data_IF_158461595601
#
_entry.id   IF_158461595601
#
_cell.length_a   1.000
_cell.length_b   1.000
_cell.length_c   1.000
_cell.angle_alpha   90.00
_cell.angle_beta   90.00
_cell.angle_gamma   90.00
#
_symmetry.space_group_name_H-M   'P 1'
#
loop_
_entity.id
_entity.type
_entity.pdbx_description
1 polymer ?
#
# COMPACT_ATOMS: atom_id res chain seq x y z
N UNK A 1 10.36 -13.03 12.92
CA UNK A 1 10.44 -14.26 12.45
C UNK A 1 9.73 -15.65 13.43
N UNK A 2 9.16 -16.04 13.65
CA UNK A 2 8.90 -17.05 14.94
C UNK A 2 9.12 -16.27 15.97
N UNK A 3 9.32 -17.27 16.84
CA UNK A 3 10.83 -16.73 18.42
C UNK A 3 11.31 -16.02 18.69
N UNK A 4 12.10 -15.59 17.42
CA UNK A 4 12.76 -15.01 17.17
C UNK A 4 12.69 -12.88 16.88
N UNK A 5 13.18 -12.01 17.50
CA UNK A 5 13.22 -10.90 17.44
C UNK A 5 14.28 -9.93 17.42
N UNK A 6 14.55 -9.52 16.28
CA UNK A 6 15.49 -8.44 15.63
C UNK A 6 15.06 -6.82 16.01
N UNK A 7 16.18 -6.10 16.26
CA UNK A 7 16.08 -4.51 15.80
C UNK A 7 16.26 -4.13 14.08
N UNK A 8 14.88 -4.25 13.70
CA UNK A 8 15.29 -3.45 12.26
C UNK A 8 13.77 -3.04 11.83
N UNK A 9 14.09 -2.12 10.95
CA UNK A 9 12.24 -1.89 10.12
C UNK A 9 12.62 -2.63 9.03
N UNK A 10 12.62 -2.31 7.74
CA UNK A 10 12.51 -3.36 6.39
C UNK A 10 13.44 -4.10 6.42
N UNK A 11 13.10 -5.35 5.88
CA UNK A 11 14.42 -6.24 5.70
C UNK A 11 15.56 -6.04 5.36
N UNK A 12 17.12 -5.94 6.16
CA UNK A 12 18.15 -5.25 5.85
C UNK A 12 18.05 -3.96 6.45
N UNK A 13 17.34 -3.43 6.77
CA UNK A 13 17.11 -1.58 7.22
C UNK A 13 17.79 -1.91 8.64
N UNK A 14 18.07 -0.71 9.28
CA UNK A 14 17.92 -0.24 10.72
C UNK A 14 16.60 -0.04 11.51
N UNK A 15 16.29 0.06 12.48
CA UNK A 15 15.14 0.32 12.94
C UNK A 15 15.55 1.74 13.38
N UNK A 16 14.28 2.29 12.66
CA UNK A 16 13.79 4.16 13.01
C UNK A 16 13.87 4.35 14.50
N UNK A 17 14.76 4.88 15.60
CA UNK A 17 14.41 5.11 16.61
C UNK A 17 14.78 6.66 16.95
N UNK A 18 13.78 7.21 18.34
CA UNK A 18 14.41 8.75 18.34
C UNK A 18 12.69 8.96 18.02
N UNK A 19 12.11 9.15 16.84
CA UNK A 19 11.06 9.60 16.02
C UNK A 19 9.89 9.64 17.08
N UNK A 20 9.81 8.48 17.29
CA UNK A 20 8.28 8.17 18.69
C UNK A 20 8.48 8.85 19.79
N UNK A 21 9.66 8.38 20.38
CA UNK A 21 10.40 9.77 21.74
C UNK A 21 9.86 10.96 21.50
N UNK A 22 10.39 11.77 20.34
CA UNK A 22 10.31 12.91 19.96
C UNK A 22 8.80 13.52 19.66
N UNK A 23 7.66 12.43 18.83
CA UNK A 23 6.68 12.83 18.82
C UNK A 23 5.41 12.50 20.14
N UNK A 24 6.52 11.99 21.05
CA UNK A 24 5.81 11.82 21.87
C UNK A 24 5.76 13.44 23.13
N UNK A 25 7.29 13.89 22.87
CA UNK A 25 7.39 14.69 23.66
C UNK A 25 7.19 16.36 23.15
N UNK A 26 6.56 16.64 22.38
CA UNK A 26 6.10 17.13 21.95
C UNK A 26 4.20 16.86 22.09
N UNK A 27 3.72 16.16 22.61
CA UNK A 27 2.65 15.72 23.19
C UNK A 27 1.65 14.96 22.18
N UNK A 28 2.18 14.15 21.17
CA UNK A 28 1.62 13.44 20.57
C UNK A 28 1.32 11.87 21.36
N UNK A 29 -0.35 11.75 21.05
CA UNK A 29 0.17 10.08 21.79
C UNK A 29 0.16 9.42 20.74
N UNK A 30 0.64 8.20 20.73
CA UNK A 30 1.01 7.31 19.95
C UNK A 30 0.15 5.62 20.48
N UNK A 31 -0.48 5.04 19.16
CA UNK A 31 -0.54 3.66 19.40
C UNK A 31 0.62 2.92 18.88
N UNK A 32 0.07 1.10 18.38
CA UNK A 32 0.99 0.30 18.18
C UNK A 32 -0.21 -0.28 17.73
N UNK A 33 0.92 -0.71 15.83
CA UNK A 33 0.15 -2.02 15.08
C UNK A 33 0.98 -2.63 14.40
N UNK A 34 0.48 -3.46 14.09
CA UNK A 34 1.18 -4.81 13.34
C UNK A 34 0.80 -4.95 12.14
N UNK A 35 1.55 -5.51 11.39
CA UNK A 35 1.24 -5.94 9.93
C UNK A 35 2.50 -7.42 9.38
N UNK A 36 2.44 -8.21 8.45
CA UNK A 36 3.35 -8.97 8.04
C UNK A 36 3.90 -8.99 6.38
N UNK A 37 5.06 -9.01 6.29
CA UNK A 37 5.12 -9.26 4.68
C UNK A 37 5.45 -10.56 4.13
N UNK A 38 5.19 -10.81 3.07
CA UNK A 38 5.33 -12.25 2.77
C UNK A 38 6.53 -12.63 2.34
N UNK A 39 6.95 -13.81 2.07
CA UNK A 39 8.43 -14.37 1.84
C UNK A 39 8.62 -13.87 -0.07
N UNK A 40 9.99 -13.64 -0.53
CA UNK A 40 10.05 -13.57 -1.89
C UNK A 40 10.94 -14.32 -2.13
N UNK A 41 10.69 -15.11 -3.49
CA UNK A 41 11.09 -16.22 -3.93
C UNK A 41 11.62 -16.20 -4.88
N UNK A 42 12.64 -16.44 -5.48
CA UNK A 42 13.57 -16.83 -6.30
C UNK A 42 12.92 -17.24 -8.12
N UNK A 43 12.70 -16.20 -8.77
CA UNK A 43 12.01 -16.27 -10.08
C UNK A 43 12.14 -17.61 -11.09
N UNK A 44 13.39 -18.17 -11.07
CA UNK A 44 13.94 -19.74 -11.68
C UNK A 44 13.73 -20.45 -10.98
N UNK A 45 13.08 -20.11 -9.74
CA UNK A 45 12.89 -21.62 -9.33
C UNK A 45 11.30 -22.00 -8.92
N UNK A 46 10.49 -21.17 -9.72
CA UNK A 46 9.10 -21.39 -9.75
C UNK A 46 8.70 -21.95 -11.49
N UNK A 47 8.05 -22.93 -11.30
CA UNK A 47 6.99 -23.54 -12.21
C UNK A 47 6.17 -22.84 -12.64
N UNK A 48 6.43 -21.87 -14.03
CA UNK A 48 5.32 -21.11 -14.03
C UNK A 48 4.34 -21.53 -15.35
N UNK A 49 4.68 -22.91 -15.65
CA UNK A 49 4.02 -23.40 -16.29
C UNK A 49 2.47 -24.15 -15.86
N UNK A 50 2.69 -24.68 -14.57
CA UNK A 50 1.47 -25.20 -14.15
C UNK A 50 0.59 -24.08 -12.90
N UNK A 51 0.91 -22.71 -13.53
CA UNK A 51 -0.08 -21.72 -12.91
C UNK A 51 -0.50 -20.52 -13.93
N UNK A 52 -1.61 -19.49 -13.49
CA UNK A 52 -2.61 -19.12 -14.77
C UNK A 52 -1.24 -17.81 -14.60
N UNK A 53 -1.26 -17.25 -15.82
CA UNK A 53 -0.83 -15.98 -16.19
C UNK A 53 -1.88 -14.77 -15.96
N UNK A 54 -1.49 -14.02 -15.33
CA UNK A 54 -2.39 -12.45 -15.20
C UNK A 54 -1.92 -11.49 -16.06
N UNK A 55 -2.48 -11.15 -17.54
CA UNK A 55 -2.32 -10.41 -18.22
C UNK A 55 -2.65 -8.92 -17.39
N UNK A 56 -2.20 -7.81 -18.11
CA UNK A 56 -2.33 -6.42 -17.55
C UNK A 56 -3.55 -6.63 -18.82
N UNK A 57 -4.54 -5.11 -18.78
CA UNK A 57 -5.17 -4.99 -19.38
C UNK A 57 -4.68 -4.59 -20.85
N UNK A 58 -5.89 -4.93 -21.96
CA UNK A 58 -5.58 -4.54 -23.18
C UNK A 58 -6.63 -3.74 -23.65
N UNK A 59 -7.07 -2.05 -24.12
CA UNK A 59 -5.29 -1.48 -24.40
C UNK A 59 -5.19 -1.00 -22.55
N UNK A 60 -4.05 -0.63 -22.45
CA UNK A 60 -3.28 0.03 -21.37
C UNK A 60 -4.36 0.50 -20.72
N UNK A 61 -5.29 0.92 -19.70
CA UNK A 61 -5.61 1.84 -19.07
C UNK A 61 -4.94 3.21 -18.57
N UNK A 62 -5.37 4.55 -18.65
CA UNK A 62 -4.52 5.39 -18.24
C UNK A 62 -4.97 5.43 -16.81
N UNK A 63 -3.95 6.05 -15.59
CA UNK A 63 -4.68 6.55 -14.10
C UNK A 63 -5.33 8.14 -14.54
N UNK A 64 -5.67 8.44 -15.53
CA UNK A 64 -6.05 9.66 -15.35
C UNK A 64 -7.59 9.81 -16.46
N UNK A 65 -8.72 10.85 -15.95
CA UNK A 65 -9.71 10.83 -16.76
C UNK A 65 -9.96 11.93 -18.00
N UNK A 66 -8.75 12.66 -17.99
CA UNK A 66 -8.08 13.32 -19.01
C UNK A 66 -7.99 12.60 -20.18
N UNK A 67 -9.31 12.89 -21.32
CA UNK A 67 -9.45 12.27 -22.54
C UNK A 67 -8.08 12.98 -23.43
N UNK A 68 -7.33 12.02 -24.38
CA UNK A 68 -5.92 12.60 -25.16
C UNK A 68 -6.11 14.12 -25.46
N UNK A 69 -7.58 14.19 -26.25
CA UNK A 69 -7.24 15.75 -26.80
C UNK A 69 -7.60 16.82 -26.18
N UNK A 70 -7.31 16.58 -24.36
CA UNK A 70 -7.35 17.86 -23.50
C UNK A 70 -5.83 17.90 -23.42
N UNK A 71 -4.75 17.30 -23.93
CA UNK A 71 -3.31 17.75 -24.25
C UNK A 71 -3.38 18.50 -25.13
N UNK A 72 -4.23 19.22 -25.82
CA UNK A 72 -4.06 19.98 -26.80
C UNK A 72 -4.85 21.07 -26.35
N UNK A 73 -4.92 21.54 -25.31
CA UNK A 73 -5.54 22.29 -24.62
C UNK A 73 -5.00 23.93 -25.01
N UNK A 74 -5.87 24.59 -25.91
CA UNK A 74 -5.28 25.69 -26.57
C UNK A 74 -4.59 26.50 -25.22
N UNK A 75 -3.53 27.48 -25.59
CA UNK A 75 -2.61 28.40 -24.85
C UNK A 75 -3.53 29.25 -24.35
N UNK A 76 -4.35 29.48 -23.60
CA UNK A 76 -5.63 30.03 -22.97
C UNK A 76 -5.13 30.27 -21.71
N UNK A 77 -4.80 31.34 -21.24
CA UNK A 77 -4.92 31.59 -19.56
C UNK A 77 -4.11 31.12 -18.25
N UNK A 78 -4.11 29.44 -18.36
CA UNK A 78 -3.81 28.73 -17.57
C UNK A 78 -1.55 28.49 -18.02
N UNK A 79 -1.44 29.29 -19.23
CA UNK A 79 -0.24 29.39 -19.29
C UNK A 79 0.70 30.43 -18.60
N UNK A 80 -0.15 31.27 -17.70
CA UNK A 80 0.72 32.32 -16.84
C UNK A 80 1.07 31.35 -15.22
N UNK A 81 0.02 30.49 -15.03
CA UNK A 81 0.64 30.06 -13.82
C UNK A 81 1.65 29.02 -14.06
N UNK A 82 1.69 28.50 -15.23
CA UNK A 82 3.25 27.50 -15.26
C UNK A 82 4.51 28.03 -14.97
N UNK A 83 4.77 29.15 -14.99
CA UNK A 83 6.13 29.83 -14.71
C UNK A 83 7.11 30.04 -13.47
N UNK A 84 5.70 29.59 -12.47
CA UNK A 84 5.56 28.98 -10.77
C UNK A 84 6.21 27.61 -10.86
N UNK A 85 6.45 26.81 -11.70
CA UNK A 85 7.06 25.22 -11.92
C UNK A 85 8.47 24.82 -12.73
N UNK A 86 9.07 26.48 -13.16
CA UNK A 86 10.12 25.57 -13.77
C UNK A 86 9.96 24.92 -15.06
N UNK A 87 8.85 24.65 -15.90
CA UNK A 87 8.82 23.99 -17.04
C UNK A 87 8.83 24.61 -18.17
N UNK A 88 9.97 23.93 -18.98
CA UNK A 88 10.53 24.69 -20.30
C UNK A 88 9.39 24.50 -21.46
N UNK A 89 8.90 25.99 -22.34
CA UNK A 89 8.31 25.88 -22.90
C UNK A 89 8.25 25.16 -24.68
N UNK A 90 9.26 24.90 -24.30
CA UNK A 90 9.13 24.79 -25.76
C UNK A 90 9.49 23.30 -26.41
N UNK A 91 9.15 22.10 -25.47
CA UNK A 91 8.67 20.88 -26.00
C UNK A 91 7.58 20.76 -26.48
N UNK A 92 7.44 21.09 -28.24
CA UNK A 92 6.37 20.53 -28.60
C UNK A 92 6.36 18.84 -28.77
N UNK A 93 5.91 18.59 -28.09
CA UNK A 93 4.91 16.92 -28.14
C UNK A 93 4.30 16.55 -29.27
N UNK A 94 5.17 16.79 -30.58
CA UNK A 94 4.48 16.05 -31.75
C UNK A 94 3.85 14.79 -31.96
N UNK A 95 2.51 14.25 -31.18
CA UNK A 95 1.68 13.28 -31.34
C UNK A 95 1.83 12.73 -32.66
N UNK A 96 2.99 12.16 -33.53
CA UNK A 96 2.95 11.57 -34.69
C UNK A 96 4.49 10.66 -34.54
N UNK A 97 3.27 9.17 -34.79
CA UNK A 97 4.00 7.82 -34.40
C UNK A 97 4.00 7.43 -32.63
N UNK A 98 2.82 6.83 -31.94
CA UNK A 98 2.71 6.30 -30.69
C UNK A 98 3.41 4.86 -31.15
N UNK A 99 4.24 4.87 -30.94
CA UNK A 99 4.51 3.07 -30.27
C UNK A 99 3.65 2.98 -29.49
N UNK A 100 3.28 1.84 -29.27
CA UNK A 100 2.39 0.97 -28.14
C UNK A 100 1.79 1.54 -27.17
N UNK A 101 2.83 2.39 -26.60
CA UNK A 101 3.19 3.00 -25.38
C UNK A 101 3.82 4.35 -25.36
N UNK A 102 2.79 5.27 -24.36
CA UNK A 102 3.63 6.89 -24.82
C UNK A 102 5.46 6.95 -24.29
N UNK A 103 5.96 7.76 -25.14
CA UNK A 103 7.09 7.99 -25.07
C UNK A 103 8.31 8.32 -23.92
N UNK A 104 9.64 7.40 -23.13
CA UNK A 104 9.75 7.74 -22.00
C UNK A 104 8.67 6.78 -20.98
N UNK A 105 7.80 5.91 -21.32
CA UNK A 105 6.98 5.74 -19.91
C UNK A 105 7.57 4.67 -19.73
N UNK A 106 7.44 3.97 -18.49
CA UNK A 106 8.21 2.60 -17.81
C UNK A 106 7.63 1.53 -19.02
N UNK A 107 6.63 1.38 -19.51
CA UNK A 107 6.12 0.31 -20.67
C UNK A 107 6.94 0.60 -22.01
N UNK A 108 7.19 1.83 -22.44
CA UNK A 108 8.01 2.00 -23.66
C UNK A 108 9.89 1.64 -23.05
N UNK A 109 10.04 2.00 -22.24
CA UNK A 109 11.27 1.52 -21.92
C UNK A 109 11.57 -0.02 -21.56
N UNK A 110 10.31 -0.68 -21.44
CA UNK A 110 10.74 -2.44 -20.43
C UNK A 110 9.93 -2.77 -22.01
N UNK A 111 9.12 -2.18 -23.01
CA UNK A 111 8.48 -3.38 -24.46
C UNK A 111 7.00 -3.50 -24.14
N UNK A 112 6.51 -4.37 -22.96
CA UNK A 112 5.77 -4.86 -22.59
C UNK A 112 5.34 -4.49 -21.26
N UNK A 113 3.81 -4.81 -20.98
CA UNK A 113 3.42 -4.98 -19.78
C UNK A 113 4.35 -6.22 -19.07
N UNK A 114 4.43 -6.30 -17.52
CA UNK A 114 5.21 -7.02 -16.69
C UNK A 114 3.83 -7.80 -16.31
N UNK A 115 3.58 -9.51 -16.66
CA UNK A 115 2.24 -9.97 -16.59
C UNK A 115 2.53 -10.64 -14.68
N UNK A 116 1.31 -11.25 -13.42
CA UNK A 116 1.62 -11.42 -12.40
C UNK A 116 1.09 -13.17 -12.61
N UNK A 117 1.24 -13.88 -11.75
CA UNK A 117 0.49 -15.11 -12.15
C UNK A 117 -0.30 -15.60 -10.87
N UNK A 118 -1.39 -16.36 -10.76
CA UNK A 118 -2.56 -17.04 -9.74
C UNK A 118 -1.96 -17.94 -9.72
N UNK A 119 -1.96 -18.27 -8.29
CA UNK A 119 -1.48 -20.31 -8.04
C UNK A 119 -2.70 -19.65 -6.82
N UNK A 120 -2.62 -21.01 -5.95
CA UNK A 120 -3.41 -20.97 -4.49
C UNK A 120 -2.43 -21.73 -3.73
N UNK A 121 -3.41 -21.93 -2.33
CA UNK A 121 -2.62 -22.54 -1.49
C UNK A 121 -3.73 -23.97 -1.42
N UNK A 122 -2.87 -25.04 -1.20
CA UNK A 122 -3.02 -26.34 -0.89
C UNK A 122 -3.97 -26.92 0.57
N UNK A 123 -4.65 -28.09 0.55
CA UNK A 123 -5.01 -28.58 1.82
C UNK A 123 -3.60 -28.74 2.71
N UNK A 124 -2.38 -29.29 2.03
CA UNK A 124 -1.08 -29.40 2.68
C UNK A 124 -0.57 -28.12 3.05
N UNK A 125 -0.80 -27.01 2.93
CA UNK A 125 -0.23 -25.61 3.22
C UNK A 125 -1.52 -25.54 4.25
N UNK A 126 -2.41 -25.42 4.50
CA UNK A 126 -3.00 -25.69 5.59
C UNK A 126 -2.98 -26.34 6.73
N UNK A 127 -2.64 -27.77 6.22
CA UNK A 127 -2.06 -28.60 7.59
C UNK A 127 -0.83 -28.05 7.85
N UNK A 128 -0.01 -27.79 7.87
CA UNK A 128 1.56 -27.14 8.17
C UNK A 128 1.12 -26.18 8.61
N UNK A 129 0.05 -25.14 8.21
CA UNK A 129 0.02 -24.14 9.10
C UNK A 129 -0.67 -24.17 10.43
N UNK A 130 -1.75 -24.80 10.04
CA UNK A 130 -2.62 -25.18 11.69
C UNK A 130 -1.28 -25.85 12.85
N UNK A 131 -0.87 -27.17 12.07
CA UNK A 131 -0.08 -27.70 13.00
C UNK A 131 1.48 -26.59 13.85
N UNK A 132 1.45 -25.29 13.28
CA UNK A 132 2.81 -24.76 13.33
C UNK A 132 2.00 -23.20 13.74
N UNK A 133 0.64 -22.83 14.26
CA UNK A 133 0.25 -22.04 14.54
C UNK A 133 0.71 -21.61 16.01
N UNK A 134 0.97 -22.62 17.07
CA UNK A 134 1.59 -22.07 18.52
C UNK A 134 3.19 -21.33 18.08
N UNK A 135 3.59 -21.75 17.06
CA UNK A 135 4.70 -20.97 16.99
C UNK A 135 4.73 -19.55 16.29
N UNK A 136 3.73 -19.33 15.68
CA UNK A 136 3.31 -17.60 15.41
C UNK A 136 3.70 -16.53 16.21
N UNK A 137 4.31 -15.55 16.59
CA UNK A 137 3.83 -14.68 16.97
C UNK A 137 2.96 -13.37 17.27
N UNK A 138 2.03 -13.91 15.82
CA UNK A 138 0.41 -13.32 16.14
C UNK A 138 -0.11 -13.95 17.33
N UNK A 139 -0.23 -15.54 16.99
CA UNK A 139 -1.24 -16.49 17.80
C UNK A 139 -0.24 -16.45 19.33
N UNK A 140 0.73 -16.35 19.26
CA UNK A 140 1.51 -16.68 20.67
C UNK A 140 1.36 -15.55 22.01
N UNK A 141 0.58 -14.41 21.06
CA UNK A 141 0.51 -13.39 21.78
C UNK A 141 1.96 -12.25 22.39
N UNK A 142 2.84 -12.38 21.88
CA UNK A 142 3.63 -11.67 21.58
C UNK A 142 3.96 -10.13 20.99
N UNK A 143 3.21 -10.49 19.79
CA UNK A 143 3.05 -9.23 19.27
C UNK A 143 1.85 -8.72 19.30
N UNK A 144 1.33 -7.83 20.21
CA UNK A 144 0.57 -7.03 20.80
C UNK A 144 -0.64 -5.84 20.07
N UNK A 145 0.20 -5.25 18.97
CA UNK A 145 -0.36 -4.49 18.19
C UNK A 145 -1.90 -4.81 17.39
N UNK A 146 -2.74 -4.11 16.67
CA UNK A 146 -3.46 -4.26 16.14
C UNK A 146 -3.57 -4.54 14.88
N UNK A 147 -4.09 -5.58 14.29
CA UNK A 147 -3.57 -5.96 13.14
C UNK A 147 -3.96 -5.35 11.86
N UNK A 148 -3.49 -4.88 10.48
CA UNK A 148 -4.01 -4.22 9.47
C UNK A 148 -5.32 -4.71 8.68
N UNK A 149 -6.23 -4.12 8.68
CA UNK A 149 -8.01 -4.94 8.20
C UNK A 149 -7.93 -5.86 6.88
N UNK A 150 -6.60 -6.14 6.35
CA UNK A 150 -6.95 -5.90 4.51
C UNK A 150 -5.58 -6.83 4.57
N UNK A 151 -4.60 -6.93 5.02
CA UNK A 151 -3.25 -7.73 5.07
C UNK A 151 -3.43 -8.71 5.92
N UNK A 152 -4.40 -9.57 6.18
CA UNK A 152 -4.71 -10.53 6.90
C UNK A 152 -3.12 -11.67 6.85
N UNK A 153 -2.42 -12.41 7.62
CA UNK A 153 -1.71 -13.41 7.49
C UNK A 153 -2.15 -14.60 7.14
N UNK A 154 -1.26 -15.52 6.53
CA UNK A 154 -1.87 -16.62 5.56
C UNK A 154 -2.64 -17.46 7.10
N UNK A 155 -1.83 -17.44 8.31
CA UNK A 155 -2.82 -17.71 9.42
C UNK A 155 -4.04 -17.58 9.93
N UNK A 156 -4.11 -16.19 9.55
CA UNK A 156 -5.68 -15.66 9.94
C UNK A 156 -6.68 -16.32 8.73
N UNK A 157 -6.06 -15.98 7.14
CA UNK A 157 -6.62 -17.06 5.93
C UNK A 157 -7.21 -18.29 6.51
N UNK A 158 -6.68 -19.02 7.05
CA UNK A 158 -7.27 -20.25 7.18
C UNK A 158 -7.50 -20.75 8.33
N UNK A 159 -7.42 -20.17 9.23
CA UNK A 159 -7.98 -19.86 10.61
C UNK A 159 -9.63 -19.48 10.63
N UNK A 160 -9.73 -17.74 9.84
CA UNK A 160 -11.34 -17.73 9.60
C UNK A 160 -11.90 -17.87 9.02
N UNK A 161 -11.37 -18.67 7.85
CA UNK A 161 -12.29 -19.47 6.45
C UNK A 161 -11.67 -20.88 6.17
N UNK A 162 -11.73 -21.57 7.61
CA UNK A 162 -11.33 -22.92 7.36
C UNK A 162 -12.39 -23.90 6.44
N UNK A 163 -13.51 -23.25 5.81
CA UNK A 163 -14.40 -24.13 5.26
C UNK A 163 -13.57 -23.64 3.91
N UNK A 164 -12.70 -23.09 2.84
CA UNK A 164 -12.15 -22.39 2.08
C UNK A 164 -11.47 -23.67 1.70
N UNK A 165 -11.17 -24.43 0.82
CA UNK A 165 -10.12 -25.36 0.41
C UNK A 165 -9.07 -24.66 0.07
N UNK A 166 -9.01 -23.51 -0.68
CA UNK A 166 -8.16 -22.99 -0.93
C UNK A 166 -7.92 -21.57 -0.98
N UNK A 167 -6.51 -20.45 -1.10
CA UNK A 167 -6.90 -19.39 -1.02
C UNK A 167 -5.78 -19.31 -1.98
N UNK A 168 -6.03 -17.91 -3.17
CA UNK A 168 -5.38 -17.59 -3.97
C UNK A 168 -4.13 -16.47 -3.77
N UNK A 169 -3.18 -16.60 -4.63
CA UNK A 169 -2.14 -16.26 -4.11
C UNK A 169 -1.65 -15.26 -5.42
N UNK A 170 -1.14 -14.46 -5.61
CA UNK A 170 -0.17 -13.61 -6.69
C UNK A 170 1.14 -13.60 -6.71
N UNK A 171 1.89 -13.66 -7.35
CA UNK A 171 3.30 -14.30 -7.76
C UNK A 171 2.92 -12.94 -8.38
N UNK A 172 3.97 -11.93 -8.04
CA UNK A 172 4.22 -10.61 -8.54
C UNK A 172 5.83 -10.40 -8.78
N UNK A 173 6.12 -9.83 -9.75
CA UNK A 173 7.75 -9.65 -10.11
C UNK A 173 7.92 -8.42 -8.83
N UNK A 174 8.99 -8.34 -9.05
CA UNK A 174 9.06 -6.93 -7.66
C UNK A 174 9.70 -6.16 -8.84
N UNK A 175 10.20 -6.26 -10.02
CA UNK A 175 10.71 -5.13 -11.48
C UNK A 175 11.21 -6.11 -12.34
N UNK A 176 11.09 -5.14 -12.93
CA UNK A 176 11.35 -5.54 -14.50
C UNK A 176 12.75 -6.42 -14.93
N UNK A 177 13.99 -6.43 -14.29
CA UNK A 177 14.62 -7.12 -14.32
C UNK A 177 15.09 -7.83 -12.68
N UNK A 178 14.64 -8.21 -11.85
CA UNK A 178 14.48 -8.71 -10.71
C UNK A 178 14.45 -10.27 -10.75
N UNK A 179 14.80 -10.86 -10.32
CA UNK A 179 14.58 -12.70 -10.03
C UNK A 179 13.85 -12.84 -9.06
N UNK A 180 13.37 -11.72 -7.81
CA UNK A 180 11.98 -11.52 -6.85
C UNK A 180 10.95 -11.52 -7.37
N UNK A 181 10.24 -12.75 -6.51
CA UNK A 181 8.88 -12.46 -7.18
C UNK A 181 8.58 -12.64 -5.34
N UNK A 182 7.44 -11.84 -5.52
CA UNK A 182 6.43 -11.30 -3.96
C UNK A 182 5.29 -12.08 -4.32
N UNK A 183 5.42 -12.74 -3.07
CA UNK A 183 3.77 -14.03 -2.68
C UNK A 183 2.82 -12.66 -2.01
N UNK A 184 1.96 -12.27 -2.88
CA UNK A 184 0.93 -11.25 -2.16
C UNK A 184 -0.35 -12.53 -1.77
N UNK A 185 -0.54 -12.22 -0.47
CA UNK A 185 -1.86 -12.90 -0.22
C UNK A 185 -0.77 -13.93 0.97
N UNK A 186 0.52 -13.96 1.20
CA UNK A 186 1.12 -15.12 1.62
C UNK A 186 2.11 -14.42 2.64
N UNK A 187 1.19 -13.78 3.33
CA UNK A 187 2.20 -12.90 4.68
C UNK A 187 2.01 -13.73 5.67
N UNK A 188 3.35 -14.23 6.54
CA UNK A 188 3.29 -14.82 7.60
C UNK A 188 4.24 -14.53 8.68
N UNK A 189 4.28 -14.66 10.10
CA UNK A 189 5.61 -14.85 10.64
C UNK A 189 6.05 -16.06 11.40
N UNK A 190 5.75 -17.36 10.29
CA UNK A 190 5.78 -18.60 11.14
C UNK A 190 7.71 -18.51 11.29
N UNK A 191 8.48 -19.55 12.08
CA UNK A 191 9.48 -19.93 11.68
C UNK A 191 9.61 -20.30 9.80
N UNK A 192 11.44 -19.54 10.21
CA UNK A 192 11.60 -19.95 8.76
C UNK A 192 11.33 -21.51 8.09
N UNK A 193 12.00 -22.07 8.64
CA UNK A 193 11.99 -23.85 8.10
C UNK A 193 9.99 -24.13 7.93
N UNK A 194 9.15 -23.62 8.48
CA UNK A 194 8.32 -23.64 8.37
C UNK A 194 7.39 -23.17 6.81
N UNK A 195 7.99 -21.52 6.81
CA UNK A 195 8.22 -21.00 5.20
C UNK A 195 8.22 -21.90 4.23
N UNK A 196 9.67 -22.19 4.64
CA UNK A 196 9.67 -23.08 3.46
C UNK A 196 8.83 -24.46 3.13
N UNK A 197 8.35 -25.25 3.95
CA UNK A 197 7.58 -26.26 4.07
C UNK A 197 6.65 -25.53 3.54
N UNK A 198 6.13 -24.16 3.96
CA UNK A 198 4.38 -23.99 3.13
C UNK A 198 4.81 -23.30 1.63
N UNK A 199 5.63 -22.90 1.89
CA UNK A 199 5.73 -22.18 0.62
C UNK A 199 5.89 -23.68 -0.53
N UNK A 200 6.37 -24.76 -0.44
CA UNK A 200 6.59 -25.77 -1.40
C UNK A 200 5.55 -26.60 -1.41
N UNK A 201 4.50 -26.73 -0.53
CA UNK A 201 3.12 -26.77 -0.65
C UNK A 201 1.90 -26.00 -1.95
N UNK A 202 2.81 -24.94 -2.50
CA UNK A 202 2.02 -24.13 -2.58
C UNK A 202 1.98 -24.48 -4.60
N UNK A 203 0.95 -24.48 -5.57
CA UNK A 203 1.27 -24.66 -6.89
C UNK A 203 2.34 -24.08 -7.71
N UNK A 204 3.12 -24.84 -8.07
CA UNK A 204 3.91 -24.48 -8.96
C UNK A 204 5.31 -23.64 -8.30
N UNK A 205 4.87 -23.97 -7.43
CA UNK A 205 6.36 -23.52 -5.65
C UNK A 205 6.83 -24.62 -4.89
N UNK A 206 6.67 -26.01 -5.98
CA UNK A 206 7.12 -27.10 -5.02
C UNK A 206 8.56 -27.56 -4.92
N UNK A 207 9.78 -26.42 -5.94
CA UNK A 207 11.18 -26.38 -5.56
C UNK A 207 11.57 -24.99 -5.60
N UNK A 208 10.45 -23.78 -4.85
CA UNK A 208 10.56 -22.58 -4.70
C UNK A 208 11.35 -22.24 -3.59
N UNK A 209 12.65 -21.42 -3.78
CA UNK A 209 13.57 -20.91 -2.74
C UNK A 209 13.21 -19.17 -2.51
N UNK A 210 13.51 -19.54 -1.14
CA UNK A 210 13.15 -18.19 -0.15
C UNK A 210 14.30 -17.32 -0.28
N UNK A 211 14.71 -16.37 -1.36
CA UNK A 211 15.48 -15.19 -1.13
C UNK A 211 15.27 -13.72 0.12
N UNK A 212 13.91 -13.94 0.18
CA UNK A 212 14.07 -13.41 2.14
C UNK A 212 12.56 -13.67 2.39
N UNK A 213 13.18 -14.48 3.94
CA UNK A 213 11.65 -14.53 4.76
C UNK A 213 10.95 -14.01 4.96
N UNK A 214 9.39 -14.10 5.01
CA UNK A 214 8.36 -13.31 5.54
C UNK A 214 8.57 -12.85 7.02
N UNK A 215 8.30 -11.94 7.32
CA UNK A 215 8.35 -11.25 8.79
C UNK A 215 7.34 -10.35 9.62
N UNK A 216 6.74 -10.55 10.59
CA UNK A 216 5.58 -9.50 11.07
C UNK A 216 6.55 -8.26 11.54
N UNK A 217 6.15 -6.87 11.29
CA UNK A 217 6.75 -5.50 12.20
C UNK A 217 5.64 -5.15 12.73
N UNK A 218 6.13 -4.90 13.96
CA UNK A 218 5.54 -3.55 14.44
C UNK A 218 5.50 -2.32 14.13
N UNK A 219 4.64 -1.38 14.45
CA UNK A 219 4.76 -0.12 14.60
C UNK A 219 4.27 1.01 15.06
N UNK A 220 5.04 2.34 15.59
CA UNK A 220 4.01 2.99 15.88
C UNK A 220 3.18 4.06 15.18
N UNK A 221 1.85 4.45 14.96
CA UNK A 221 1.23 5.59 14.66
C UNK A 221 0.56 6.54 15.58
N UNK A 222 0.52 7.88 15.08
CA UNK A 222 -0.63 8.89 15.67
C UNK A 222 -2.04 8.85 15.89
N UNK A 223 -2.48 8.99 16.60
CA UNK A 223 -4.32 8.74 16.82
C UNK A 223 -4.77 10.03 15.74
N UNK A 224 -5.12 9.81 15.57
CA UNK A 224 -5.47 10.90 14.05
C UNK A 224 -6.61 12.34 14.40
N UNK A 225 -7.45 11.73 15.42
CA UNK A 225 -8.31 12.90 16.09
C UNK A 225 -7.15 13.73 16.65
N UNK A 226 -5.94 13.49 16.82
CA UNK A 226 -5.08 14.46 17.54
C UNK A 226 -4.96 15.81 16.23
N UNK A 227 -5.44 15.70 14.67
CA UNK A 227 -5.51 16.21 14.17
C UNK A 227 -6.31 17.26 13.73
N UNK A 228 -6.17 18.95 13.14
CA UNK A 228 -7.57 19.03 12.36
C UNK A 228 -7.74 18.41 11.07
N UNK A 229 -8.96 19.13 10.33
CA UNK A 229 -8.99 18.92 9.29
C UNK A 229 -8.21 19.32 8.12
N UNK A 230 -7.30 20.17 8.24
CA UNK A 230 -5.87 20.38 7.42
C UNK A 230 -4.78 19.14 7.66
N UNK A 231 -4.79 18.43 8.46
CA UNK A 231 -4.04 16.93 8.61
C UNK A 231 -2.76 18.39 9.62
N UNK A 232 -2.84 19.09 9.93
CA UNK A 232 -2.29 20.13 10.65
C UNK A 232 -2.58 19.44 12.32
N UNK A 233 -1.39 18.67 12.86
CA UNK A 233 -1.49 18.37 14.54
C UNK A 233 -2.13 20.10 15.35
N UNK A 234 -2.77 19.11 16.30
CA UNK A 234 -3.36 20.51 16.93
C UNK A 234 -2.93 20.99 18.18
N UNK A 235 -1.65 19.74 18.53
CA UNK A 235 -0.44 20.40 19.11
C UNK A 235 1.10 21.46 18.99
N UNK A 236 1.41 21.16 17.95
CA UNK A 236 2.09 21.85 17.01
C UNK A 236 2.15 22.40 15.94
N UNK A 237 2.29 23.75 15.93
CA UNK A 237 1.99 24.76 14.91
C UNK A 237 2.92 23.86 13.67
N UNK A 238 2.54 23.87 12.40
CA UNK A 238 3.08 23.55 10.69
C UNK A 238 3.59 21.80 11.09
N UNK A 239 3.09 21.13 11.45
CA UNK A 239 3.21 20.39 11.78
C UNK A 239 2.33 19.25 11.11
N UNK A 240 2.11 18.65 9.71
CA UNK A 240 1.26 17.80 9.28
C UNK A 240 1.56 16.65 9.28
N UNK A 241 0.61 15.64 8.91
CA UNK A 241 1.12 13.89 9.29
C UNK A 241 -0.34 13.30 8.10
N UNK A 242 0.40 12.38 7.67
CA UNK A 242 -0.19 11.97 6.46
C UNK A 242 0.36 10.27 6.25
N UNK A 243 -0.27 9.73 6.03
CA UNK A 243 -0.58 8.00 5.56
C UNK A 243 -0.71 7.21 6.58
N UNK A 244 0.98 6.34 6.91
CA UNK A 244 0.98 5.35 8.02
C UNK A 244 0.97 5.77 9.15
N UNK A 245 1.77 7.21 9.47
CA UNK A 245 1.84 8.01 10.61
C UNK A 245 0.32 7.98 11.35
N UNK A 246 -0.36 7.98 10.74
CA UNK A 246 -2.06 7.84 10.86
C UNK A 246 -2.77 6.81 11.37
N UNK A 247 -1.48 5.61 11.59
CA UNK A 247 -2.55 4.47 10.92
C UNK A 247 -3.07 4.24 9.61
N UNK A 248 -2.93 5.07 8.69
CA UNK A 248 -3.95 4.20 7.03
C UNK A 248 -2.92 3.88 6.49
N UNK A 249 -3.42 2.49 6.17
CA UNK A 249 -1.87 1.23 5.35
C UNK A 249 -2.82 1.63 3.80
N UNK A 250 -3.62 2.12 3.73
CA UNK A 250 -3.67 1.72 2.28
C UNK A 250 -3.02 3.03 1.74
N UNK A 251 -2.64 2.44 0.26
CA UNK A 251 -1.65 3.17 -0.70
C UNK A 251 -2.66 4.32 -0.99
N UNK A 252 -3.61 4.44 -1.55
CA UNK A 252 -4.91 5.72 -2.26
C UNK A 252 -4.96 6.54 -0.94
N UNK A 253 -5.15 6.01 0.26
CA UNK A 253 -6.00 7.00 1.20
C UNK A 253 -5.14 7.42 2.07
N UNK A 254 -3.13 6.85 1.63
CA UNK A 254 -2.10 7.50 2.13
C UNK A 254 -1.80 8.82 0.87
N UNK A 255 -1.90 8.52 0.15
CA UNK A 255 -1.77 9.48 -0.70
C UNK A 255 -2.73 10.33 -1.10
N UNK A 256 -3.65 10.42 -0.58
CA UNK A 256 -4.78 11.52 -0.82
C UNK A 256 -4.32 12.76 0.65
N UNK A 257 -4.39 11.77 1.54
CA UNK A 257 -3.42 12.25 2.64
C UNK A 257 -2.36 13.39 2.29
N UNK A 258 -1.60 12.73 1.81
CA UNK A 258 -0.28 13.01 1.71
C UNK A 258 -0.13 14.56 0.86
N UNK A 259 -1.42 14.56 -0.11
CA UNK A 259 -1.74 15.54 -1.55
C UNK A 259 -2.40 16.70 -0.22
N UNK A 260 -3.42 16.15 0.34
CA UNK A 260 -4.16 17.70 1.07
C UNK A 260 -3.40 17.68 2.19
N UNK A 261 -2.12 17.18 3.15
CA UNK A 261 -1.06 17.86 4.06
C UNK A 261 -0.60 18.98 3.25
N UNK A 262 0.30 18.13 1.82
CA UNK A 262 1.39 18.90 1.17
C UNK A 262 0.19 20.56 0.89
N UNK A 263 -0.86 20.69 0.15
CA UNK A 263 -1.59 21.05 -0.38
C UNK A 263 -2.04 22.78 0.89
N UNK A 264 -2.38 21.73 1.98
CA UNK A 264 -2.53 22.92 3.16
C UNK A 264 -1.29 23.32 3.98
N UNK A 265 0.09 22.94 3.82
CA UNK A 265 1.35 23.29 4.35
C UNK A 265 1.74 24.80 3.44
N UNK A 266 1.59 24.58 2.35
CA UNK A 266 1.96 25.04 1.21
C UNK A 266 0.94 26.63 1.00
N UNK A 267 -0.50 26.43 1.25
CA UNK A 267 -1.24 27.51 1.74
C UNK A 267 -0.79 28.28 3.37
N UNK A 268 -0.83 27.63 4.26
CA UNK A 268 -0.12 27.95 5.17
C UNK A 268 1.19 29.28 5.00
N UNK A 269 2.43 28.73 4.97
CA UNK A 269 3.57 28.96 4.11
C UNK A 269 3.41 30.64 3.48
N UNK A 270 1.88 30.62 2.70
CA UNK A 270 1.71 31.64 1.79
C UNK A 270 0.64 32.75 2.40
N UNK A 271 0.26 32.41 3.63
CA UNK A 271 -0.56 32.89 4.69
C UNK A 271 -2.49 32.86 4.27
N UNK A 272 -2.42 31.53 3.15
CA UNK A 272 -3.49 31.04 2.83
C UNK A 272 -4.49 30.50 4.01
N UNK A 273 -6.04 30.32 3.42
CA UNK A 273 -6.63 29.36 4.50
C UNK A 273 -6.78 28.26 4.00
N UNK A 274 -6.34 27.15 5.09
CA UNK A 274 -6.52 25.77 4.62
C UNK A 274 -7.33 25.60 3.62
N UNK A 275 -7.36 24.62 2.88
CA UNK A 275 -8.39 23.75 2.08
C UNK A 275 -8.67 22.48 2.90
N UNK A 276 -9.92 22.50 3.01
CA UNK A 276 -10.72 21.67 3.75
C UNK A 276 -11.98 21.17 2.64
N UNK A 277 -11.79 19.80 2.60
CA UNK A 277 -12.71 19.28 1.63
C UNK A 277 -13.93 18.45 2.47
N UNK A 278 -15.32 18.60 1.88
CA UNK A 278 -16.25 18.20 2.81
C UNK A 278 -16.78 17.00 2.20
N UNK A 279 -17.15 16.25 3.17
CA UNK A 279 -17.46 14.25 2.79
C UNK A 279 -18.44 14.68 1.41
N UNK A 280 -19.15 15.41 0.85
CA UNK A 280 -20.50 15.52 -0.47
C UNK A 280 -19.44 16.45 -1.70
N UNK A 281 -17.81 16.34 -1.58
CA UNK A 281 -16.62 17.35 -2.34
C UNK A 281 -16.21 15.97 -2.65
N UNK A 282 -15.77 15.05 -2.15
CA UNK A 282 -14.46 14.28 -2.13
C UNK A 282 -14.89 12.81 -1.80
N UNK A 283 -14.29 11.71 -1.84
CA UNK A 283 -13.70 10.71 -0.91
C UNK A 283 -12.55 11.13 0.24
N UNK A 284 -11.85 11.83 -0.24
CA UNK A 284 -10.70 12.24 0.48
C UNK A 284 -11.20 13.20 1.47
N UNK A 285 -12.37 14.33 1.26
CA UNK A 285 -13.52 14.38 2.28
C UNK A 285 -13.77 13.92 3.29
N UNK A 286 -14.52 12.79 2.71
CA UNK A 286 -14.92 11.31 3.76
C UNK A 286 -13.71 11.43 4.64
N UNK A 287 -12.51 10.79 3.88
CA UNK A 287 -11.62 10.27 4.56
C UNK A 287 -10.76 11.05 5.81
N UNK A 288 -10.92 12.41 5.73
CA UNK A 288 -10.26 12.87 6.42
C UNK A 288 -10.94 13.45 7.39
N UNK A 289 -12.47 13.72 7.57
CA UNK A 289 -13.60 13.41 8.32
C UNK A 289 -13.15 12.89 9.12
N UNK A 290 -13.73 11.06 8.89
CA UNK A 290 -13.65 10.31 9.63
C UNK A 290 -12.44 10.31 10.50
N UNK A 291 -11.19 10.21 10.20
CA UNK A 291 -10.02 10.26 10.49
C UNK A 291 -10.17 11.15 11.62
N UNK A 292 -10.25 12.43 11.38
CA UNK A 292 -10.22 13.32 12.50
C UNK A 292 -11.80 13.63 13.86
N UNK A 293 -12.36 12.78 13.73
CA UNK A 293 -13.89 13.17 14.16
C UNK A 293 -14.12 11.72 14.75
N UNK A 294 -13.52 10.28 14.48
CA UNK A 294 -14.31 9.08 14.46
C UNK A 294 -13.33 8.47 15.63
N UNK A 295 -12.85 9.03 16.32
CA UNK A 295 -11.99 8.52 17.14
C UNK A 295 -10.82 6.78 16.83
N UNK A 296 -10.54 6.76 15.31
CA UNK A 296 -10.26 5.84 15.02
C UNK A 296 -9.07 5.00 15.93
N UNK A 297 -8.99 3.76 15.90
CA UNK A 297 -8.01 2.75 17.08
C UNK A 297 -7.24 2.11 16.36
N UNK A 298 -7.90 1.65 14.77
CA UNK A 298 -7.86 0.72 14.03
C UNK A 298 -7.21 1.07 12.62
N UNK A 299 -6.19 0.19 11.72
CA UNK A 299 -6.19 1.03 10.60
C UNK A 299 -7.32 1.15 9.73
N UNK A 300 -7.57 2.42 9.56
CA UNK A 300 -8.50 3.20 8.43
C UNK A 300 -8.22 2.60 7.03
N UNK A 301 -9.53 2.36 6.48
CA UNK A 301 -9.88 2.41 4.79
C UNK A 301 -10.92 3.12 5.03
N UNK A 302 -11.40 3.39 3.20
CA UNK A 302 -12.16 4.24 2.89
C UNK A 302 -13.11 3.09 2.02
N UNK A 303 -14.71 3.09 2.91
CA UNK A 303 -15.24 2.20 2.03
C UNK A 303 -16.37 3.25 1.24
N UNK A 304 -17.09 2.74 0.30
CA UNK A 304 -17.92 3.05 -0.64
C UNK A 304 -19.81 3.08 0.64
N UNK A 305 -19.90 2.14 1.70
CA UNK A 305 -20.48 2.42 2.53
C UNK A 305 -20.49 3.72 3.82
N UNK A 306 -19.20 4.03 3.77
CA UNK A 306 -18.61 5.52 4.87
C UNK A 306 -19.36 6.35 4.13
N UNK A 307 -19.48 6.67 2.68
CA UNK A 307 -19.68 7.71 2.29
C UNK A 307 -21.48 7.65 1.88
N UNK A 308 -22.40 8.82 2.82
CA UNK A 308 -23.37 8.90 2.89
C UNK A 308 -23.57 9.89 1.26
N UNK A 309 -22.78 10.65 0.95
CA UNK A 309 -23.27 11.10 -0.83
C UNK A 309 -22.82 10.20 -1.81
N UNK A 310 -22.14 9.07 -1.58
CA UNK A 310 -21.72 8.42 -2.77
C UNK A 310 -22.78 7.91 -4.11
N UNK A 311 -23.66 8.60 -4.38
CA UNK A 311 -24.35 8.91 -5.47
C UNK A 311 -23.73 9.57 -5.91
N UNK A 312 -23.61 10.92 -5.40
CA UNK A 312 -22.56 12.03 -6.01
C UNK A 312 -20.99 12.06 -6.62
N UNK A 313 -20.59 10.87 -5.59
CA UNK A 313 -19.18 10.92 -5.22
C UNK A 313 -18.40 9.71 -6.40
N UNK A 314 -19.31 9.45 -7.72
CA UNK A 314 -19.06 8.51 -8.36
C UNK A 314 -18.12 8.97 -9.65
N UNK A 315 -17.67 8.31 -10.10
CA UNK A 315 -16.55 8.09 -11.38
C UNK A 315 -17.09 8.65 -12.68
N UNK A 316 -18.12 8.87 -13.13
CA UNK A 316 -18.83 8.94 -14.18
C UNK A 316 -19.63 10.01 -13.96
N UNK A 317 -19.40 10.99 -12.88
CA UNK A 317 -20.26 12.20 -12.40
C UNK A 317 -19.22 13.70 -12.49
#
# INVERSE_FOLDING_TARGET
>A
IGQNHQSGGRFGEPAVTGLSASLKEIGLELGRLKTGTPPRLLRRSINFDKIEVQSGDEPVPYFTNWKEDLFHVEQSEAANNRKLFGWDRDQKFHVEHFNKYPPESILDKIGSQIPCHITYTTKSTAEVIRANLHHSPLYSGKIHGIGTRYCPSIEDKIVRFAEKERHQIFLEPEGATTEEIYVNGFSTSLPFEVQVQMVRTIIGCENAEILRPAYAIEYDFCFPNQLRPSLETKVCQNLYLAGQINGTSGYEEAAGQGLMAGINAARRVNGLDPVVLRRDQAYIGVLIDDLVTKDTTEPYRIFTSRAEHRLILRQDN
#
